data_IF_812252541880
#
_entry.id   IF_812252541880
#
_cell.length_a   1.000
_cell.length_b   1.000
_cell.length_c   1.000
_cell.angle_alpha   90.00
_cell.angle_beta   90.00
_cell.angle_gamma   90.00
#
_symmetry.space_group_name_H-M   'P 1'
#
loop_
_entity.id
_entity.type
_entity.pdbx_description
1 polymer ?
#
# COMPACT_ATOMS: atom_id res chain seq x y z
N UNK A 1 -19.42 -6.07 6.00
CA UNK A 1 -18.24 -5.22 5.54
C UNK A 1 -17.45 -5.51 4.36
N UNK A 2 -17.22 -4.73 4.06
CA UNK A 2 -16.53 -4.56 2.64
C UNK A 2 -15.21 -4.01 2.28
N UNK A 3 -14.27 -4.65 2.34
CA UNK A 3 -12.44 -4.42 2.49
C UNK A 3 -12.15 -4.55 0.94
N UNK A 4 -11.30 -3.27 0.68
CA UNK A 4 -10.45 -3.06 -0.26
C UNK A 4 -8.83 -3.29 -0.10
N UNK A 5 -8.44 -3.50 -0.63
CA UNK A 5 -7.21 -3.89 -0.54
C UNK A 5 -6.37 -3.52 -2.27
N UNK A 6 -5.52 -2.35 -1.97
CA UNK A 6 -4.82 -1.29 -3.17
C UNK A 6 -3.41 -1.58 -2.57
N UNK A 7 -2.80 -2.36 -4.14
CA UNK A 7 -1.20 -2.52 -3.49
C UNK A 7 -0.50 -2.19 -4.68
N UNK A 8 0.60 -2.33 -4.50
CA UNK A 8 1.67 -2.34 -5.67
C UNK A 8 2.47 -3.35 -5.25
N UNK A 9 3.26 -4.01 -6.36
CA UNK A 9 4.05 -5.24 -6.33
C UNK A 9 5.24 -5.60 -7.65
N UNK A 10 6.39 -5.20 -6.82
CA UNK A 10 7.96 -5.51 -8.14
C UNK A 10 7.98 -6.73 -7.87
N UNK A 11 8.28 -6.89 -7.08
CA UNK A 11 8.63 -8.99 -6.78
C UNK A 11 7.90 -9.69 -6.57
N UNK A 12 6.69 -9.20 -5.91
CA UNK A 12 5.67 -10.22 -5.66
C UNK A 12 5.27 -10.64 -4.16
N UNK A 13 6.73 -9.92 -3.24
CA UNK A 13 6.22 -10.49 -2.01
C UNK A 13 5.23 -9.28 -1.44
N UNK A 14 5.15 -8.02 -1.69
CA UNK A 14 3.36 -7.08 -1.54
C UNK A 14 2.53 -7.85 -1.79
N UNK A 15 1.97 -8.24 -3.31
CA UNK A 15 1.27 -9.01 -3.83
C UNK A 15 0.48 -10.42 -2.69
N UNK A 16 1.80 -11.31 -2.43
CA UNK A 16 1.99 -11.97 -1.04
C UNK A 16 0.94 -11.90 -0.21
N UNK A 17 1.97 -10.48 0.42
CA UNK A 17 1.42 -10.42 1.68
C UNK A 17 -0.63 -9.82 1.62
N UNK A 18 -0.71 -9.04 0.89
CA UNK A 18 -2.29 -8.76 -0.23
C UNK A 18 -3.28 -9.58 -0.76
N UNK A 19 -2.83 -11.11 -0.44
CA UNK A 19 -3.40 -11.97 -1.28
C UNK A 19 -3.70 -12.65 0.18
N UNK A 20 -3.09 -12.85 1.51
CA UNK A 20 -2.93 -13.38 2.95
C UNK A 20 -3.58 -12.49 3.45
N UNK A 21 -4.25 -11.07 3.33
CA UNK A 21 -5.07 -10.53 4.00
C UNK A 21 -6.23 -10.68 3.85
N UNK A 22 -5.83 -10.93 1.91
CA UNK A 22 -7.74 -10.75 1.46
C UNK A 22 -8.45 -12.02 1.72
N UNK A 23 -7.77 -13.08 1.80
CA UNK A 23 -8.20 -14.49 2.39
C UNK A 23 -9.13 -15.00 3.02
N UNK A 24 -9.04 -14.10 4.40
CA UNK A 24 -10.09 -14.26 5.40
C UNK A 24 -11.37 -13.40 5.29
N UNK A 25 -11.29 -12.72 4.36
CA UNK A 25 -11.53 -11.33 4.39
C UNK A 25 -12.69 -11.26 3.27
N UNK A 26 -12.53 -12.14 1.94
CA UNK A 26 -12.91 -12.05 0.71
C UNK A 26 -13.04 -10.21 0.52
N UNK A 27 -11.73 -9.75 -0.13
CA UNK A 27 -11.59 -8.69 -0.01
C UNK A 27 -11.16 -8.26 -1.73
N UNK A 28 -11.69 -7.42 -1.52
CA UNK A 28 -11.04 -6.91 -3.20
C UNK A 28 -9.48 -6.36 -3.11
N UNK A 29 -9.15 -6.95 -4.28
CA UNK A 29 -8.03 -6.99 -4.28
C UNK A 29 -7.60 -5.89 -6.18
N UNK A 30 -6.87 -4.65 -5.85
CA UNK A 30 -6.44 -4.02 -6.41
C UNK A 30 -4.95 -3.49 -7.06
N UNK A 31 -4.38 -4.38 -7.70
CA UNK A 31 -2.94 -4.11 -8.38
C UNK A 31 -3.02 -2.82 -8.83
N UNK A 32 -2.05 -1.66 -8.14
CA UNK A 32 -2.00 -0.87 -9.42
C UNK A 32 -0.14 -0.89 -9.94
N UNK A 33 0.09 -0.36 -11.04
CA UNK A 33 0.98 -0.99 -11.67
C UNK A 33 1.42 1.19 -12.46
N UNK A 34 2.22 1.24 -12.31
CA UNK A 34 3.33 2.09 -13.36
C UNK A 34 2.94 1.93 -14.61
N UNK A 35 2.33 3.25 -15.41
CA UNK A 35 2.41 3.23 -16.93
C UNK A 35 3.42 3.88 -17.28
N UNK A 36 4.33 4.63 -16.89
CA UNK A 36 5.13 5.75 -16.90
C UNK A 36 6.46 4.93 -17.95
N UNK A 37 6.63 5.05 -19.11
CA UNK A 37 7.66 4.61 -19.81
C UNK A 37 9.27 4.96 -19.67
N UNK A 38 10.07 4.35 -18.70
CA UNK A 38 11.05 4.14 -18.51
C UNK A 38 12.41 3.09 -19.47
N UNK A 39 13.22 3.56 -19.77
CA UNK A 39 14.77 3.04 -20.27
C UNK A 39 14.47 2.03 -19.06
N UNK A 40 14.80 0.66 -19.96
CA UNK A 40 14.61 -0.66 -18.80
C UNK A 40 16.28 -0.25 -17.49
N UNK A 41 17.48 0.01 -18.53
CA UNK A 41 18.73 0.43 -17.37
C UNK A 41 18.23 1.36 -16.59
N UNK A 42 17.71 2.34 -16.26
CA UNK A 42 17.91 3.57 -15.89
C UNK A 42 16.82 3.47 -14.63
N UNK A 43 15.61 2.57 -15.15
CA UNK A 43 14.12 2.63 -14.41
C UNK A 43 14.27 1.97 -12.55
N UNK A 44 15.51 1.89 -12.43
CA UNK A 44 15.30 1.42 -11.01
C UNK A 44 15.85 2.66 -10.34
N UNK A 45 16.77 3.62 -10.80
CA UNK A 45 17.60 4.42 -10.10
C UNK A 45 16.59 5.87 -9.89
N UNK A 46 15.59 5.95 -11.65
CA UNK A 46 14.34 6.75 -11.90
C UNK A 46 13.43 6.51 -10.43
N UNK A 47 12.61 5.58 -10.35
CA UNK A 47 11.96 4.93 -9.26
C UNK A 47 12.42 5.14 -7.87
N UNK A 48 13.70 5.19 -7.27
CA UNK A 48 14.18 5.62 -5.90
C UNK A 48 14.11 7.06 -6.27
N UNK A 49 14.62 7.42 -6.98
CA UNK A 49 14.52 9.32 -7.05
C UNK A 49 13.55 9.82 -6.95
N UNK A 50 12.33 9.18 -7.43
CA UNK A 50 10.92 9.93 -7.40
C UNK A 50 10.26 9.12 -6.33
N UNK A 51 10.52 8.10 -5.53
CA UNK A 51 10.15 7.83 -4.34
C UNK A 51 10.89 8.34 -3.38
N UNK A 52 12.21 8.86 -3.15
CA UNK A 52 12.71 9.67 -2.26
C UNK A 52 12.38 11.16 -2.18
N UNK A 53 11.96 11.89 -3.53
CA UNK A 53 11.24 13.07 -3.82
C UNK A 53 9.82 13.22 -3.57
N UNK A 54 8.83 11.97 -3.18
CA UNK A 54 7.71 12.00 -3.33
C UNK A 54 7.12 12.49 -4.60
N UNK A 55 7.56 12.39 -5.99
CA UNK A 55 6.76 12.84 -6.81
C UNK A 55 5.94 11.93 -7.39
N UNK A 56 4.91 11.95 -8.00
CA UNK A 56 4.07 11.43 -8.60
C UNK A 56 3.92 10.60 -9.83
N UNK A 57 3.37 9.01 -10.13
CA UNK A 57 3.54 8.82 -11.25
C UNK A 57 1.94 8.62 -11.86
N UNK A 58 2.20 8.02 -13.36
CA UNK A 58 1.08 7.87 -13.85
C UNK A 58 0.46 6.22 -13.39
N UNK A 59 -0.53 5.94 -13.22
CA UNK A 59 -1.20 4.50 -12.74
C UNK A 59 -2.17 3.81 -13.82
N UNK A 60 -2.15 2.52 -13.56
CA UNK A 60 -3.11 1.91 -14.51
C UNK A 60 -3.92 1.06 -13.02
N UNK A 61 -5.12 0.89 -12.45
CA UNK A 61 -6.62 1.91 -13.03
C UNK A 61 -6.30 3.20 -12.79
N UNK A 62 -6.51 3.85 -13.47
CA UNK A 62 -6.14 5.39 -13.29
C UNK A 62 -7.07 6.50 -12.35
N UNK A 63 -8.05 5.22 -12.11
CA UNK A 63 -9.43 6.01 -10.96
C UNK A 63 -9.76 4.65 -9.81
N UNK A 64 -9.70 5.01 -8.97
CA UNK A 64 -10.01 4.41 -8.04
C UNK A 64 -11.29 4.90 -6.91
N UNK A 65 -12.36 4.27 -7.18
CA UNK A 65 -13.89 4.58 -6.41
C UNK A 65 -13.51 3.53 -5.20
N UNK A 66 -13.32 3.96 -4.18
CA UNK A 66 -13.86 3.17 -2.82
C UNK A 66 -14.80 3.66 -2.17
N UNK A 67 -15.92 4.27 -2.62
CA UNK A 67 -17.00 4.96 -2.19
C UNK A 67 -18.19 3.44 -1.30
N UNK A 68 -17.74 2.41 -1.93
CA UNK A 68 -18.68 0.71 -1.71
C UNK A 68 -17.60 -0.21 -0.34
N UNK A 69 -16.50 0.67 -0.05
CA UNK A 69 -16.43 0.07 1.21
C UNK A 69 -15.91 0.75 2.20
N UNK A 70 -15.86 -0.13 3.44
CA UNK A 70 -15.82 -0.31 4.46
C UNK A 70 -14.64 0.42 5.03
N UNK A 71 -13.45 -0.19 4.63
CA UNK A 71 -12.23 -0.18 5.21
C UNK A 71 -11.25 -0.15 4.15
N UNK A 72 -9.83 -0.01 3.57
CA UNK A 72 -9.31 0.34 2.63
C UNK A 72 -7.72 -0.02 3.40
N UNK A 73 -6.94 -0.96 2.87
CA UNK A 73 -5.76 -1.65 2.73
C UNK A 73 -4.56 -1.03 1.69
N UNK A 74 -3.78 -0.61 2.12
CA UNK A 74 -2.87 -0.15 1.06
C UNK A 74 -1.33 -0.98 1.69
N UNK A 75 -0.75 -1.70 -0.07
CA UNK A 75 0.39 -2.22 0.11
C UNK A 75 1.49 -1.88 -0.77
N UNK A 76 2.42 -1.44 0.13
CA UNK A 76 3.61 -1.16 -1.04
C UNK A 76 5.12 -1.63 -0.92
N UNK A 77 5.84 -1.72 -1.57
CA UNK A 77 7.30 -2.08 -1.40
C UNK A 77 7.99 -0.78 -1.34
N UNK A 78 9.05 -0.91 -0.04
CA UNK A 78 10.03 0.43 0.59
C UNK A 78 11.17 0.63 -0.97
N UNK A 79 10.89 1.56 -1.55
CA UNK A 79 11.90 2.29 -2.41
C UNK A 79 12.92 3.53 -1.89
N UNK A 80 14.30 3.32 -1.73
CA UNK A 80 14.95 4.29 -1.15
C UNK A 80 14.30 5.14 0.17
N UNK A 81 14.07 3.94 1.14
CA UNK A 81 13.41 4.40 2.25
C UNK A 81 12.14 5.00 2.76
N UNK A 82 10.82 5.00 1.34
CA UNK A 82 9.85 5.69 1.14
C UNK A 82 8.80 4.33 0.57
N UNK A 83 7.88 4.87 1.01
CA UNK A 83 6.52 4.29 -0.31
C UNK A 83 6.74 4.76 -1.17
N UNK A 84 6.38 3.56 -2.53
CA UNK A 84 6.38 3.62 -3.65
C UNK A 84 5.82 4.85 -4.34
N UNK A 85 6.13 5.45 -5.55
CA UNK A 85 5.32 6.78 -6.05
C UNK A 85 4.52 6.26 -6.53
N UNK A 86 3.93 5.06 -6.88
CA UNK A 86 2.97 4.33 -7.59
C UNK A 86 1.74 4.16 -6.58
N UNK A 87 2.15 4.01 -5.50
CA UNK A 87 0.84 3.98 -4.21
C UNK A 87 0.53 5.27 -3.53
N UNK A 88 1.65 6.57 -3.68
CA UNK A 88 1.32 7.24 -3.59
C UNK A 88 0.10 8.35 -4.57
N UNK A 89 0.44 7.85 -5.53
CA UNK A 89 -0.45 8.14 -6.99
C UNK A 89 -2.00 7.58 -6.76
N UNK A 90 -1.84 6.47 -6.47
CA UNK A 90 -3.26 5.42 -6.01
C UNK A 90 -4.18 6.30 -5.06
N UNK A 91 -3.06 6.56 -3.81
CA UNK A 91 -4.15 7.78 -3.11
C UNK A 91 -4.46 8.28 -3.11
N UNK A 92 -3.96 8.99 -4.11
CA UNK A 92 -4.29 10.89 -4.78
C UNK A 92 -5.47 10.49 -5.60
N UNK A 93 -6.04 9.41 -6.21
CA UNK A 93 -6.77 9.24 -7.37
C UNK A 93 -8.10 8.40 -6.73
N UNK A 94 -7.79 8.21 -5.15
CA UNK A 94 -9.28 8.02 -4.70
C UNK A 94 -10.66 8.88 -4.52
N UNK A 95 -11.44 7.77 -5.50
CA UNK A 95 -12.94 8.78 -4.65
C UNK A 95 -13.28 8.18 -4.16
N UNK A 96 -14.41 8.75 -3.38
CA UNK A 96 -15.35 8.35 -1.84
C UNK A 96 -14.30 7.93 -0.83
N UNK A 97 -13.09 7.99 -0.14
CA UNK A 97 -11.89 7.71 0.13
C UNK A 97 -12.59 8.85 2.15
N UNK A 98 -13.28 9.73 1.59
CA UNK A 98 -13.52 10.67 3.05
C UNK A 98 -13.85 10.30 4.21
N UNK A 99 -13.52 10.30 5.49
CA UNK A 99 -13.81 9.60 6.87
C UNK A 99 -13.21 8.03 6.88
N UNK A 100 -13.56 7.02 5.66
CA UNK A 100 -13.12 5.82 6.14
C UNK A 100 -11.65 5.94 6.89
N UNK A 101 -11.54 4.57 7.74
CA UNK A 101 -10.45 4.22 7.94
C UNK A 101 -9.41 3.37 7.64
N UNK A 102 -8.43 3.43 7.41
CA UNK A 102 -7.12 2.93 6.68
C UNK A 102 -5.97 2.49 7.21
N UNK A 103 -5.75 1.44 6.76
CA UNK A 103 -4.46 0.62 7.26
C UNK A 103 -3.55 0.57 5.96
N UNK A 104 -2.11 0.20 6.27
CA UNK A 104 -1.30 0.22 5.12
C UNK A 104 0.20 -0.83 5.98
N UNK A 105 0.59 -1.15 5.03
CA UNK A 105 1.58 -2.25 4.97
C UNK A 105 2.77 -2.08 3.76
N UNK A 106 3.71 -2.00 4.85
CA UNK A 106 5.53 -2.23 3.69
C UNK A 106 5.94 -3.66 3.25
N UNK A 107 6.59 -3.72 2.89
CA UNK A 107 7.27 -4.72 1.94
C UNK A 107 8.46 -4.33 2.29
N UNK A 108 9.81 -4.90 2.88
CA UNK A 108 10.94 -4.39 2.60
C UNK A 108 12.05 -5.18 2.50
N UNK A 109 13.57 -5.48 2.13
CA UNK A 109 14.53 -6.34 2.43
C UNK A 109 15.75 -5.69 3.31
N UNK A 110 15.20 -4.38 3.74
CA UNK A 110 16.25 -3.58 4.14
C UNK A 110 15.76 -3.27 5.39
N UNK A 111 15.57 -1.83 5.68
CA UNK A 111 14.99 -0.85 6.19
C UNK A 111 14.27 -0.07 5.72
N UNK A 112 12.79 -0.15 6.49
CA UNK A 112 11.74 0.55 6.29
C UNK A 112 11.72 2.05 6.28
N UNK A 113 12.52 2.77 6.85
CA UNK A 113 12.72 4.17 6.72
C UNK A 113 11.82 4.77 7.40
N UNK A 114 11.31 6.03 6.57
CA UNK A 114 10.04 6.93 6.95
C UNK A 114 8.75 6.59 6.24
N UNK A 115 8.61 5.50 6.15
CA UNK A 115 7.17 4.47 5.24
C UNK A 115 5.95 4.72 6.02
N UNK A 116 6.14 4.83 7.41
CA UNK A 116 5.09 4.76 8.31
C UNK A 116 4.57 5.82 8.59
N UNK A 117 5.75 7.00 8.82
CA UNK A 117 5.42 8.73 8.35
C UNK A 117 4.38 8.55 7.10
N UNK A 118 5.12 8.58 6.16
CA UNK A 118 4.50 8.70 4.91
C UNK A 118 3.19 8.22 4.44
N UNK A 119 3.10 7.09 5.08
CA UNK A 119 1.27 6.45 4.71
C UNK A 119 1.15 7.06 5.61
N UNK A 120 1.24 7.62 7.17
CA UNK A 120 0.00 8.40 7.46
C UNK A 120 -0.07 9.80 7.38
N UNK A 121 0.90 10.30 6.44
CA UNK A 121 0.75 11.43 5.97
C UNK A 121 -0.61 11.81 4.52
N UNK A 122 0.07 10.62 3.92
CA UNK A 122 -0.95 10.73 2.55
C UNK A 122 -2.09 10.26 3.03
N UNK A 123 -2.64 9.26 4.17
CA UNK A 123 -3.88 8.67 4.38
C UNK A 123 -4.55 10.30 4.73
N UNK A 124 -4.33 10.84 5.82
CA UNK A 124 -4.68 12.18 6.66
C UNK A 124 -4.66 13.28 5.21
N UNK A 125 -3.97 13.27 4.33
CA UNK A 125 -4.47 14.40 3.50
C UNK A 125 -5.32 14.69 2.68
N UNK A 126 -5.40 12.46 2.70
CA UNK A 126 -6.71 12.33 1.81
C UNK A 126 -8.74 12.26 2.88
N UNK A 127 -8.40 12.93 3.90
CA UNK A 127 -8.89 12.86 4.57
C UNK A 127 -9.58 11.67 5.47
N UNK A 128 -9.01 10.66 5.11
CA UNK A 128 -9.27 9.13 5.74
C UNK A 128 -8.46 9.28 6.94
N UNK A 129 -8.65 8.29 8.08
CA UNK A 129 -8.13 7.95 9.01
C UNK A 129 -7.43 6.60 9.06
N UNK A 130 -5.91 6.94 9.39
CA UNK A 130 -5.03 5.90 9.09
C UNK A 130 -5.20 4.79 10.88
N UNK A 131 -5.89 3.75 10.64
CA UNK A 131 -5.71 2.93 11.96
C UNK A 131 -4.87 2.47 12.53
N UNK A 132 -4.02 1.82 10.92
CA UNK A 132 -2.74 1.34 11.36
C UNK A 132 -1.66 1.27 10.35
N UNK A 133 -0.29 1.43 10.50
CA UNK A 133 0.35 1.11 9.91
C UNK A 133 1.70 0.13 10.34
N UNK A 134 2.04 -0.65 9.32
CA UNK A 134 2.89 -1.97 9.97
C UNK A 134 3.74 -2.46 8.64
N UNK A 135 5.13 -2.41 9.03
CA UNK A 135 6.56 -2.77 8.27
C UNK A 135 6.92 -4.81 8.20
N UNK A 136 6.92 -5.10 7.00
CA UNK A 136 6.97 -6.80 7.15
C UNK A 136 8.13 -6.66 6.38
N UNK A 137 9.42 -7.65 6.92
CA UNK A 137 10.78 -7.71 6.55
C UNK A 137 10.35 -8.62 5.63
N UNK A 138 11.19 -8.82 4.13
CA UNK A 138 10.75 -9.90 3.71
C UNK A 138 11.31 -11.49 4.02
N UNK A 139 12.12 -11.66 5.32
CA UNK A 139 12.35 -12.61 5.51
C UNK A 139 10.89 -13.29 6.25
N UNK A 140 10.30 -12.53 6.92
CA UNK A 140 9.12 -12.95 8.06
C UNK A 140 8.04 -12.69 7.10
N UNK A 141 8.06 -12.93 5.84
CA UNK A 141 6.97 -13.18 4.86
C UNK A 141 6.62 -14.75 5.09
N UNK A 142 8.09 -15.28 4.81
CA UNK A 142 7.60 -17.10 4.62
C UNK A 142 7.16 -17.53 5.71
N UNK A 143 7.46 -17.13 7.21
CA UNK A 143 6.87 -17.58 8.63
C UNK A 143 5.35 -16.97 9.15
N UNK A 144 5.15 -16.56 8.05
CA UNK A 144 3.51 -15.72 8.09
C UNK A 144 3.07 -15.17 9.28
N UNK A 145 4.45 -14.92 10.43
CA UNK A 145 3.89 -14.60 11.88
C UNK A 145 3.49 -12.97 11.88
N UNK A 146 4.42 -11.85 10.75
CA UNK A 146 3.91 -10.80 10.50
C UNK A 146 2.47 -10.62 10.09
N UNK A 147 2.56 -11.15 8.95
CA UNK A 147 0.92 -11.49 8.16
C UNK A 147 0.36 -11.70 8.61
N UNK A 148 0.19 -12.58 9.72
CA UNK A 148 -0.92 -13.09 10.86
C UNK A 148 -1.48 -11.65 11.80
N UNK A 149 -0.26 -11.64 12.46
CA UNK A 149 -0.18 -10.17 13.36
C UNK A 149 -0.92 -9.18 12.39
N UNK A 150 -0.83 -8.39 10.90
CA UNK A 150 -1.79 -7.97 10.19
C UNK A 150 -2.83 -8.18 9.95
N UNK A 151 -3.35 -9.30 9.58
CA UNK A 151 -4.41 -9.53 9.55
C UNK A 151 -5.30 -9.73 10.94
N UNK A 152 -5.00 -9.85 11.93
CA UNK A 152 -5.27 -9.64 12.87
C UNK A 152 -5.93 -8.03 13.65
N UNK A 153 -4.84 -7.57 13.08
CA UNK A 153 -4.94 -5.57 13.36
C UNK A 153 -5.93 -5.64 12.03
N UNK A 154 -6.16 -5.38 10.93
CA UNK A 154 -7.22 -5.62 9.89
C UNK A 154 -8.82 -5.44 10.92
N UNK A 155 -8.66 -7.26 11.20
CA UNK A 155 -9.82 -7.26 11.93
C UNK A 155 -10.52 -6.69 12.71
N UNK A 156 -9.64 -5.98 13.56
CA UNK A 156 -9.92 -5.25 14.81
C UNK A 156 -10.03 -3.92 14.57
N UNK A 157 -9.80 -3.70 13.61
CA UNK A 157 -9.72 -2.49 12.80
C UNK A 157 -11.14 -2.03 11.75
N UNK A 158 -11.94 -3.25 11.39
CA UNK A 158 -12.92 -3.45 11.39
C UNK A 158 -14.37 -3.30 12.24
N UNK A 159 -14.01 -3.15 13.41
CA UNK A 159 -14.89 -2.92 14.35
C UNK A 159 -14.92 -1.72 15.20
N UNK A 160 -14.48 -0.35 14.46
CA UNK A 160 -14.24 0.72 15.50
C UNK A 160 -14.95 1.12 14.41
#
# INVERSE_FOLDING_TARGET
MKLCIIYHSETGNTRHVAQHIASPFNANLIEVCDTASYFQLTRFLVRCKMARSEEKTTIAPASLDVSGYDLIVFGSPVWAFKSTPVIHAAIDELKGCMGKPAVAFSTHGGRPGQTDETFKNWIEDRGMVPVAVTNIHQNDIENEKKIKELVALVHASIKV
#
